data_IF_590145350809
#
_entry.id   IF_590145350809
#
_cell.length_a   1.000
_cell.length_b   1.000
_cell.length_c   1.000
_cell.angle_alpha   90.00
_cell.angle_beta   90.00
_cell.angle_gamma   90.00
#
_symmetry.space_group_name_H-M   'P 1'
#
loop_
_entity.id
_entity.type
_entity.pdbx_description
1 polymer ?
#
# COMPACT_ATOMS: atom_id res chain seq x y z
N UNK A 1 -6.96 -2.18 19.66
CA UNK A 1 -7.55 -1.93 18.51
C UNK A 1 -7.00 -2.36 16.86
N UNK A 2 -7.23 -3.14 16.26
CA UNK A 2 -6.51 -3.05 14.76
C UNK A 2 -7.01 -2.81 13.71
N UNK A 3 -6.58 -1.58 13.66
CA UNK A 3 -6.73 -0.41 12.61
C UNK A 3 -6.74 -0.79 11.50
N UNK A 4 -7.87 -1.16 10.36
CA UNK A 4 -7.87 -1.45 9.58
C UNK A 4 -7.46 -0.50 8.72
N UNK A 5 -6.16 -0.70 7.44
CA UNK A 5 -6.38 0.83 6.76
C UNK A 5 -7.61 0.87 5.88
N UNK A 6 -7.85 2.56 6.26
CA UNK A 6 -8.72 2.92 5.10
C UNK A 6 -8.00 3.74 3.94
N UNK A 7 -6.64 3.85 3.38
CA UNK A 7 -6.28 3.82 2.54
C UNK A 7 -4.79 4.26 2.00
N UNK A 8 -4.10 4.01 1.07
CA UNK A 8 -3.06 3.17 0.89
C UNK A 8 -1.80 3.98 1.78
N UNK A 9 -1.99 5.16 1.68
CA UNK A 9 -1.29 6.49 2.40
C UNK A 9 -0.93 5.57 4.03
N UNK A 10 -2.33 5.97 4.23
CA UNK A 10 -2.60 4.73 5.70
C UNK A 10 -1.98 3.50 5.98
N UNK A 11 -2.21 2.90 5.19
CA UNK A 11 -1.36 1.47 4.85
C UNK A 11 -0.19 1.81 5.43
N UNK A 12 0.95 2.22 4.51
CA UNK A 12 2.02 2.22 4.72
C UNK A 12 2.49 3.52 5.69
N UNK A 13 1.88 4.54 6.11
CA UNK A 13 1.64 4.85 7.50
C UNK A 13 2.03 3.93 9.14
N UNK A 14 1.74 2.71 8.31
CA UNK A 14 1.70 1.35 9.62
C UNK A 14 3.04 1.39 10.02
N UNK A 15 4.29 1.80 8.70
CA UNK A 15 5.22 1.69 8.93
C UNK A 15 6.31 2.82 9.64
N UNK A 16 7.16 2.97 10.19
CA UNK A 16 8.29 3.67 10.65
C UNK A 16 8.25 5.38 9.98
N UNK A 17 8.72 4.28 9.16
CA UNK A 17 9.18 5.49 7.69
C UNK A 17 8.54 4.72 5.88
N UNK A 18 9.01 5.76 5.17
CA UNK A 18 8.74 4.79 3.90
C UNK A 18 9.75 3.98 3.39
N UNK A 19 11.27 4.40 4.00
CA UNK A 19 12.34 3.48 3.92
C UNK A 19 12.06 2.19 4.68
N UNK A 20 11.56 1.67 5.69
CA UNK A 20 11.13 1.23 5.87
C UNK A 20 10.10 0.12 5.10
N UNK A 21 9.38 0.74 4.92
CA UNK A 21 8.23 -0.31 3.81
C UNK A 21 9.06 -0.12 2.56
N UNK A 22 9.45 0.24 2.40
CA UNK A 22 10.56 0.11 0.67
C UNK A 22 11.50 -1.32 1.17
N UNK A 23 12.36 -1.03 2.21
CA UNK A 23 12.90 -2.34 2.82
C UNK A 23 12.17 -3.71 3.00
N UNK A 24 11.09 -3.76 3.58
CA UNK A 24 9.89 -4.77 4.02
C UNK A 24 9.14 -5.19 3.14
N UNK A 25 9.17 -4.20 2.22
CA UNK A 25 8.54 -4.66 0.82
C UNK A 25 9.34 -5.48 -0.60
N UNK A 26 10.66 -4.89 -0.17
CA UNK A 26 11.42 -5.01 -1.52
C UNK A 26 11.16 -4.08 -2.50
N UNK A 27 11.18 -2.79 -2.19
CA UNK A 27 10.51 -2.00 -3.44
C UNK A 27 12.02 -1.07 -3.05
N UNK A 28 12.09 -0.29 -4.69
CA UNK A 28 13.05 0.73 -4.12
C UNK A 28 12.19 2.24 -3.39
N UNK A 29 13.23 2.71 -2.99
CA UNK A 29 12.41 4.36 -2.02
C UNK A 29 11.59 4.59 -2.94
N UNK A 30 11.79 5.16 -4.07
CA UNK A 30 11.28 5.91 -4.84
C UNK A 30 9.77 5.74 -5.66
N UNK A 31 10.00 4.31 -5.82
CA UNK A 31 8.80 3.52 -5.61
C UNK A 31 7.91 2.93 -4.33
N UNK A 32 8.02 3.48 -3.23
CA UNK A 32 7.09 3.52 -2.07
C UNK A 32 6.64 4.50 -2.23
N UNK A 33 7.36 5.31 -2.52
CA UNK A 33 7.07 7.18 -2.35
C UNK A 33 6.20 7.68 -3.65
N UNK A 34 6.26 7.54 -4.65
CA UNK A 34 5.47 7.44 -5.65
C UNK A 34 4.20 6.54 -5.56
N UNK A 35 4.23 5.18 -5.20
CA UNK A 35 3.09 4.32 -4.66
C UNK A 35 2.22 5.08 -3.74
N UNK A 36 2.63 5.73 -2.29
CA UNK A 36 2.27 6.56 -1.39
C UNK A 36 1.60 7.92 -1.88
N UNK A 37 2.19 7.97 -2.88
CA UNK A 37 1.50 9.70 -3.13
C UNK A 37 0.86 9.36 -4.11
N UNK A 38 0.46 8.43 -4.77
CA UNK A 38 -0.46 8.16 -5.94
C UNK A 38 -1.73 7.65 -5.58
N UNK A 39 -1.53 7.26 -4.32
CA UNK A 39 -2.50 6.16 -3.37
C UNK A 39 -3.05 4.90 -4.15
N UNK A 40 -1.78 4.65 -5.02
CA UNK A 40 -2.01 3.11 -5.21
C UNK A 40 -0.89 2.11 -5.05
N UNK A 41 -0.93 0.61 -5.61
CA UNK A 41 -0.11 0.26 -4.87
C UNK A 41 0.65 -0.48 -6.53
N UNK A 42 1.36 -0.66 -7.20
CA UNK A 42 1.42 -1.57 -8.46
C UNK A 42 1.46 -3.18 -8.54
N UNK A 43 0.75 -3.85 -8.88
CA UNK A 43 0.48 -5.15 -9.01
C UNK A 43 1.53 -6.30 -8.83
N UNK A 44 3.04 -6.12 -9.20
CA UNK A 44 3.93 -6.31 -8.86
C UNK A 44 4.59 -6.50 -7.48
N UNK A 45 4.45 -5.44 -6.91
CA UNK A 45 4.09 -5.56 -5.32
C UNK A 45 3.72 -6.16 -4.49
N UNK A 46 2.31 -6.43 -4.70
CA UNK A 46 0.87 -6.81 -3.99
C UNK A 46 1.23 -8.28 -3.44
N UNK A 47 2.22 -9.56 -4.08
CA UNK A 47 2.76 -10.27 -2.91
C UNK A 47 3.29 -9.91 -1.78
N UNK A 48 4.45 -9.37 -2.13
CA UNK A 48 5.32 -8.70 -0.95
C UNK A 48 4.67 -7.52 0.30
N UNK A 49 3.65 -7.01 -0.46
CA UNK A 49 2.75 -6.04 0.51
C UNK A 49 1.73 -6.89 1.46
N UNK A 50 0.85 -8.14 1.04
CA UNK A 50 0.74 -8.57 1.63
C UNK A 50 1.28 -9.41 2.60
N UNK A 51 2.20 -9.68 2.37
CA UNK A 51 3.32 -10.98 3.12
C UNK A 51 3.86 -10.21 4.39
N UNK A 52 4.02 -8.44 4.17
CA UNK A 52 4.45 -7.70 5.03
C UNK A 52 3.56 -7.27 5.63
N UNK A 53 2.40 -6.63 5.32
CA UNK A 53 1.13 -6.59 6.21
C UNK A 53 1.18 -7.85 7.28
N UNK A 54 0.94 -9.15 6.49
CA UNK A 54 0.37 -10.04 7.25
C UNK A 54 1.44 -10.01 9.11
N UNK A 55 3.03 -9.82 8.38
CA UNK A 55 3.96 -9.87 9.40
C UNK A 55 3.90 -9.08 10.41
N UNK A 56 3.05 -7.68 9.98
CA UNK A 56 3.34 -7.06 11.20
C UNK A 56 1.78 -6.73 11.78
N UNK A 57 1.06 -7.51 11.38
CA UNK A 57 -0.45 -7.99 11.89
C UNK A 57 -1.60 -7.18 11.49
N UNK A 58 -1.10 -6.26 10.89
CA UNK A 58 -2.41 -5.53 9.88
C UNK A 58 -3.22 -6.12 9.32
N UNK A 59 -4.43 -5.91 9.71
CA UNK A 59 -5.89 -7.01 9.44
C UNK A 59 -6.39 -6.56 7.74
N UNK A 60 -6.72 -6.62 7.00
CA UNK A 60 -7.63 -6.31 5.89
C UNK A 60 -7.16 -6.06 4.69
N UNK A 61 -5.76 -6.19 4.64
CA UNK A 61 -5.07 -5.68 3.38
C UNK A 61 -4.91 -7.42 2.53
N UNK A 62 -5.46 -7.46 1.62
CA UNK A 62 -5.97 -8.69 0.62
C UNK A 62 -5.65 -7.64 -0.49
N UNK A 63 -5.46 -9.26 -1.99
CA UNK A 63 -5.16 -8.42 -3.07
C UNK A 63 -6.87 -8.16 -3.72
N UNK A 64 -7.74 -8.44 -3.25
CA UNK A 64 -9.16 -8.07 -3.49
C UNK A 64 -8.90 -6.36 -3.00
N UNK A 65 -8.54 -5.99 -1.94
CA UNK A 65 -8.75 -4.73 -0.93
C UNK A 65 -7.51 -4.06 -2.14
N UNK A 66 -6.20 -4.12 -2.33
CA UNK A 66 -5.55 -3.72 -3.28
C UNK A 66 -6.15 -3.71 -4.54
N UNK A 67 -6.50 -4.37 -4.87
CA UNK A 67 -7.14 -4.03 -6.53
C UNK A 67 -8.59 -3.10 -6.71
N UNK A 68 -9.45 -2.75 -5.21
CA UNK A 68 -10.30 -2.31 -5.38
C UNK A 68 -9.64 -0.77 -4.84
N UNK A 69 -8.43 -0.97 -4.09
CA UNK A 69 -8.13 0.72 -4.13
C UNK A 69 -7.45 1.20 -5.52
N UNK A 70 -6.48 0.44 -6.32
CA UNK A 70 -6.20 0.47 -7.36
C UNK A 70 -7.37 1.23 -7.98
N UNK A 71 -8.68 0.50 -8.52
CA UNK A 71 -9.55 0.89 -9.18
C UNK A 71 -10.11 2.21 -8.78
N UNK A 72 -10.44 2.58 -7.27
CA UNK A 72 -11.20 3.93 -6.90
C UNK A 72 -10.00 4.93 -7.64
N UNK A 73 -8.95 4.45 -7.54
CA UNK A 73 -7.66 5.48 -6.92
C UNK A 73 -7.68 6.20 -9.34
N UNK A 74 -8.25 4.94 -10.03
CA UNK A 74 -8.03 5.30 -11.47
C UNK A 74 -9.50 6.49 -12.11
N UNK A 75 -10.26 6.22 -10.84
CA UNK A 75 -11.50 7.13 -11.08
C UNK A 75 -11.02 8.35 -11.53
N UNK A 76 -10.04 8.52 -9.83
CA UNK A 76 -9.96 9.78 -9.22
C UNK A 76 -9.36 10.54 -10.18
N UNK A 77 -8.40 9.95 -11.27
CA UNK A 77 -7.75 10.49 -12.56
C UNK A 77 -8.25 11.02 -13.51
N UNK A 78 -9.79 10.88 -13.65
CA UNK A 78 -10.14 11.70 -14.63
C UNK A 78 -10.71 13.00 -14.45
N UNK A 79 -10.58 13.53 -13.51
CA UNK A 79 -10.98 15.30 -13.12
C UNK A 79 -9.90 16.09 -13.66
N UNK A 80 -8.88 16.06 -14.49
CA UNK A 80 -7.64 16.77 -14.60
C UNK A 80 -7.45 16.98 -16.33
#
# INVERSE_FOLDING_TARGET
>A
MQQLPTSISGLIDSWQSIAAFAADVGCGYEAARQMRRRGRIAPQHWPHVVAASRRRGIAGVSYEWLAGRRAAAAMQGEAA
#
